data_IF_751036091525
#
_entry.id   IF_751036091525
#
_cell.length_a   1.000
_cell.length_b   1.000
_cell.length_c   1.000
_cell.angle_alpha   90.00
_cell.angle_beta   90.00
_cell.angle_gamma   90.00
#
_symmetry.space_group_name_H-M   'P 1'
#
loop_
_entity.id
_entity.type
_entity.pdbx_description
1 polymer ?
#
# COMPACT_ATOMS: atom_id res chain seq x y z
N UNK A 1 4.36 4.19 -11.63
CA UNK A 1 4.70 4.36 -10.64
C UNK A 1 4.27 5.53 -9.83
N UNK A 2 4.29 5.72 -8.34
CA UNK A 2 3.77 6.67 -7.61
C UNK A 2 5.00 7.85 -7.08
N UNK A 3 6.28 7.69 -7.39
CA UNK A 3 7.55 7.86 -6.99
C UNK A 3 7.94 7.61 -5.65
N UNK A 4 7.20 6.75 -4.89
CA UNK A 4 7.57 6.12 -3.29
C UNK A 4 7.96 4.51 -3.80
N UNK A 5 9.02 4.66 -2.50
CA UNK A 5 9.56 2.73 -2.11
C UNK A 5 8.25 2.10 -1.41
N UNK A 6 7.79 1.02 -2.16
CA UNK A 6 6.76 0.47 -0.66
C UNK A 6 7.32 -0.91 -0.59
N UNK A 7 7.18 -1.00 0.74
CA UNK A 7 7.49 -2.80 1.26
C UNK A 7 6.12 -3.33 1.68
N UNK A 8 6.13 -4.73 0.59
CA UNK A 8 4.59 -4.84 1.23
C UNK A 8 4.98 -5.79 2.76
N UNK A 9 4.07 -6.10 4.01
CA UNK A 9 4.05 -6.15 5.33
C UNK A 9 3.07 -7.17 5.75
N UNK A 10 2.19 -7.42 4.54
CA UNK A 10 1.08 -8.47 5.09
C UNK A 10 0.55 -8.40 3.85
N UNK A 11 -0.63 -9.60 4.08
CA UNK A 11 -1.73 -9.80 3.10
C UNK A 11 -2.99 -10.16 4.01
N UNK A 12 -4.14 -10.00 3.80
CA UNK A 12 -5.29 -10.85 3.88
C UNK A 12 -6.48 -10.80 3.03
N UNK A 13 -6.87 -12.19 3.24
CA UNK A 13 -8.46 -12.24 2.77
C UNK A 13 -9.41 -11.47 3.16
N UNK A 14 -10.33 -11.32 2.21
CA UNK A 14 -11.85 -10.30 1.84
C UNK A 14 -12.39 -10.94 2.11
N UNK A 15 -13.41 -11.21 2.94
CA UNK A 15 -14.75 -11.65 3.01
C UNK A 15 -15.47 -11.44 2.19
N UNK A 16 -16.18 -11.80 1.22
CA UNK A 16 -16.73 -11.17 -0.28
C UNK A 16 -15.82 -11.11 -1.12
N UNK A 17 -14.68 -11.37 -1.07
CA UNK A 17 -13.93 -10.78 -2.14
C UNK A 17 -13.02 -12.48 -2.95
N UNK A 18 -13.08 -12.35 -4.14
CA UNK A 18 -12.43 -13.51 -5.05
C UNK A 18 -10.15 -13.46 -4.68
N UNK A 19 -10.21 -12.01 -4.16
CA UNK A 19 -9.29 -11.75 -4.12
C UNK A 19 -8.11 -11.26 -3.04
N UNK A 20 -6.99 -11.30 -2.17
CA UNK A 20 -6.27 -11.00 -1.13
C UNK A 20 -6.29 -9.18 -1.02
N UNK A 21 -6.57 -8.38 -0.14
CA UNK A 21 -5.95 -7.33 -0.07
C UNK A 21 -4.51 -7.27 -0.02
N UNK A 22 -3.55 -6.53 -0.54
CA UNK A 22 -2.20 -6.39 -0.51
C UNK A 22 -1.23 -5.32 0.36
N UNK A 23 -1.04 -5.41 1.43
CA UNK A 23 -0.84 -4.21 2.32
C UNK A 23 0.69 -4.01 2.56
N UNK A 24 1.26 -2.19 2.16
CA UNK A 24 2.41 -1.84 1.83
C UNK A 24 2.61 -0.77 2.74
N UNK A 25 3.86 -0.78 2.97
CA UNK A 25 4.66 0.95 4.27
C UNK A 25 5.40 1.27 2.97
N UNK A 26 6.18 2.57 3.88
CA UNK A 26 6.94 3.44 2.78
C UNK A 26 7.97 2.47 3.33
N UNK A 27 9.22 2.26 2.31
CA UNK A 27 10.45 1.50 3.29
C UNK A 27 10.90 2.17 3.62
N UNK A 28 10.97 3.60 3.81
CA UNK A 28 11.65 4.37 4.99
C UNK A 28 10.75 4.68 6.26
N UNK A 29 10.12 3.57 6.66
CA UNK A 29 9.08 3.51 7.67
C UNK A 29 10.33 3.21 9.05
N UNK A 30 10.83 2.02 8.67
CA UNK A 30 12.46 2.07 9.83
C UNK A 30 13.38 3.16 10.30
N UNK A 31 14.06 4.02 8.79
CA UNK A 31 15.01 4.92 9.21
C UNK A 31 14.29 6.13 9.46
N UNK A 32 13.20 6.81 9.10
CA UNK A 32 12.43 7.72 8.94
C UNK A 32 10.92 8.15 9.75
N UNK A 33 10.55 6.83 9.74
CA UNK A 33 9.08 6.58 10.86
C UNK A 33 8.14 6.51 10.24
N UNK A 34 8.39 7.01 8.68
CA UNK A 34 7.20 7.30 7.79
C UNK A 34 6.47 6.85 7.82
N UNK A 35 5.55 7.24 8.08
CA UNK A 35 3.73 6.65 8.91
C UNK A 35 2.74 6.32 7.45
N UNK A 36 3.48 6.82 5.98
CA UNK A 36 2.87 6.53 4.47
C UNK A 36 2.71 4.68 4.46
N UNK A 37 1.49 4.08 4.25
CA UNK A 37 1.00 2.92 4.32
C UNK A 37 0.37 3.09 2.51
N UNK A 38 0.19 1.82 2.14
CA UNK A 38 -0.88 2.03 1.18
C UNK A 38 -1.84 0.18 1.04
N UNK A 39 -2.46 0.14 0.49
CA UNK A 39 -3.42 -0.96 0.69
C UNK A 39 -3.78 -1.13 -1.31
N UNK A 40 -3.50 -2.28 -1.59
CA UNK A 40 -3.95 -2.82 -3.41
C UNK A 40 -4.32 -4.09 -3.35
N UNK A 41 -5.79 -3.88 -3.85
CA UNK A 41 -7.04 -4.67 -3.94
C UNK A 41 -7.97 -4.93 -5.41
N UNK A 42 -7.43 -6.30 -6.54
CA UNK A 42 -7.63 -6.70 -7.13
C UNK A 42 -9.07 -6.27 -7.21
N UNK A 43 -10.23 -5.67 -7.99
CA UNK A 43 -11.19 -5.43 -8.36
C UNK A 43 -11.90 -7.05 -8.83
N UNK A 44 -13.17 -7.55 -7.87
CA UNK A 44 -13.96 -8.91 -8.77
C UNK A 44 -14.66 -8.80 -9.66
N UNK A 45 -14.98 -7.39 -10.02
CA UNK A 45 -15.79 -7.23 -11.54
C UNK A 45 -15.15 -7.18 -12.51
N UNK A 46 -13.92 -6.80 -12.28
CA UNK A 46 -12.69 -6.37 -13.72
C UNK A 46 -11.70 -6.72 -13.24
N UNK A 47 -10.88 -8.07 -13.70
CA UNK A 47 -9.66 -7.91 -13.27
C UNK A 47 -8.59 -7.79 -13.30
N UNK A 48 -8.57 -6.90 -14.82
CA UNK A 48 -7.46 -5.84 -15.22
C UNK A 48 -7.70 -3.98 -14.19
N UNK A 49 -8.33 -4.65 -13.00
CA UNK A 49 -8.52 -3.04 -12.06
C UNK A 49 -8.09 -3.28 -10.73
N UNK A 50 -7.68 -1.82 -10.70
CA UNK A 50 -6.79 -2.52 -8.88
C UNK A 50 -7.37 -1.16 -8.50
N UNK A 51 -8.16 -1.24 -7.28
CA UNK A 51 -8.57 -0.50 -6.33
C UNK A 51 -7.24 -0.19 -5.19
N UNK A 52 -6.76 0.86 -5.15
CA UNK A 52 -5.58 1.42 -4.10
C UNK A 52 -5.89 2.24 -3.07
N UNK A 53 -5.63 2.28 -2.01
CA UNK A 53 -6.03 3.59 -0.79
C UNK A 53 -4.33 3.54 0.22
N UNK A 54 -4.65 4.95 -0.11
CA UNK A 54 -2.81 4.93 0.60
C UNK A 54 -3.62 5.88 1.89
N UNK A 55 -2.99 5.65 3.11
CA UNK A 55 -2.92 6.27 4.22
C UNK A 55 -1.86 6.59 4.77
N UNK A 56 -1.84 8.00 5.34
CA UNK A 56 -0.74 8.48 6.21
C UNK A 56 -0.04 9.19 4.97
N UNK A 57 0.72 9.98 5.37
CA UNK A 57 1.74 11.16 4.51
C UNK A 57 2.83 10.85 4.24
N UNK A 58 3.69 11.22 3.36
CA UNK A 58 4.89 10.90 3.79
C UNK A 58 5.61 11.70 4.40
N UNK A 59 6.40 11.31 5.40
CA UNK A 59 7.55 12.18 6.52
C UNK A 59 8.83 12.33 5.43
N UNK A 60 9.11 10.94 5.17
CA UNK A 60 10.90 10.59 4.56
C UNK A 60 11.18 11.60 3.27
N UNK A 61 9.95 12.62 2.53
CA UNK A 61 10.37 13.44 1.86
C UNK A 61 11.29 14.70 2.43
N UNK A 62 10.78 14.95 3.11
CA UNK A 62 11.50 16.26 4.23
C UNK A 62 12.88 15.62 4.44
N UNK A 63 13.93 14.66 4.60
CA UNK A 63 15.02 14.40 4.27
C UNK A 63 15.55 13.88 3.37
N UNK A 64 14.90 14.43 1.75
CA UNK A 64 15.41 14.48 1.00
C UNK A 64 16.43 15.89 -0.42
#
# INVERSE_FOLDING_TARGET
DDGYTWRKYGQKDILGSRHPKSYYRCTHKRESGCPAIKYVQRSDSNPSSFQITYRGEHTCNMLR
#
